data_IF_570298118696
#
_entry.id   IF_570298118696
#
_cell.length_a   1.000
_cell.length_b   1.000
_cell.length_c   1.000
_cell.angle_alpha   90.00
_cell.angle_beta   90.00
_cell.angle_gamma   90.00
#
_symmetry.space_group_name_H-M   'P 1'
#
loop_
_entity.id
_entity.type
_entity.pdbx_description
1 polymer ?
#
# COMPACT_ATOMS: atom_id res chain seq x y z
N UNK A 1 17.51 -0.75 6.10
CA UNK A 1 16.05 -1.19 5.89
C UNK A 1 15.79 -2.09 5.27
N UNK A 2 14.82 -3.20 5.88
CA UNK A 2 15.39 -4.27 5.48
C UNK A 2 13.55 -4.75 5.17
N UNK A 3 13.16 -3.81 5.19
CA UNK A 3 11.60 -4.03 5.32
C UNK A 3 10.81 -3.43 4.18
N UNK A 4 11.96 -2.29 3.05
CA UNK A 4 11.44 -1.71 1.74
C UNK A 4 11.33 -3.12 0.49
N UNK A 5 10.42 -2.88 -0.10
CA UNK A 5 10.11 -3.79 -1.40
C UNK A 5 9.81 -3.23 -2.60
N UNK A 6 10.71 -3.29 -3.66
CA UNK A 6 10.31 -2.50 -5.48
C UNK A 6 9.79 -3.37 -5.91
N UNK A 7 8.49 -2.99 -6.67
CA UNK A 7 8.11 -3.81 -7.16
C UNK A 7 7.90 -3.59 -9.22
N UNK A 8 8.88 -3.85 -9.86
CA UNK A 8 9.48 -3.60 -11.42
C UNK A 8 8.35 -3.86 -12.36
N UNK A 9 7.01 -3.81 -12.20
CA UNK A 9 5.90 -4.20 -12.82
C UNK A 9 4.89 -5.01 -12.83
N UNK A 10 3.78 -5.98 -13.28
CA UNK A 10 3.41 -6.92 -12.89
C UNK A 10 2.36 -7.19 -11.82
N UNK A 11 2.54 -6.12 -10.91
CA UNK A 11 1.62 -6.00 -9.70
C UNK A 11 -0.07 -6.58 -9.76
N UNK A 12 0.22 -7.57 -8.23
CA UNK A 12 -1.17 -8.42 -8.46
C UNK A 12 -1.50 -9.76 -9.57
N UNK A 13 -0.17 -9.85 -10.31
CA UNK A 13 -0.78 -10.30 -11.38
C UNK A 13 0.26 -12.11 -10.74
N UNK A 14 0.18 -13.34 -11.70
CA UNK A 14 0.73 -14.65 -11.25
C UNK A 14 1.96 -14.86 -11.25
N UNK A 15 3.01 -13.40 -11.78
CA UNK A 15 4.09 -13.41 -11.43
C UNK A 15 4.86 -12.37 -10.40
N UNK A 16 3.59 -12.35 -9.74
CA UNK A 16 4.05 -11.70 -8.49
C UNK A 16 3.85 -12.48 -7.43
N UNK A 17 3.29 -13.62 -7.46
CA UNK A 17 2.60 -14.69 -6.70
C UNK A 17 3.76 -14.70 -5.68
N UNK A 18 4.54 -15.70 -6.03
CA UNK A 18 6.09 -16.38 -5.50
C UNK A 18 6.41 -15.59 -4.60
N UNK A 19 6.84 -14.06 -4.85
CA UNK A 19 7.21 -13.00 -4.50
C UNK A 19 6.32 -12.63 -2.69
N UNK A 20 5.18 -12.02 -3.25
CA UNK A 20 4.41 -11.44 -2.21
C UNK A 20 3.61 -12.47 -1.18
N UNK A 21 3.68 -13.74 -1.49
CA UNK A 21 3.46 -15.08 -0.60
C UNK A 21 4.90 -15.02 0.26
N UNK A 22 6.14 -15.01 -0.17
CA UNK A 22 6.97 -15.01 0.67
C UNK A 22 6.75 -13.66 1.33
N UNK A 23 6.41 -12.74 1.34
CA UNK A 23 6.97 -11.55 2.01
C UNK A 23 5.44 -11.70 2.89
N UNK A 24 4.03 -12.16 2.70
CA UNK A 24 3.28 -12.28 3.80
C UNK A 24 3.86 -13.29 4.66
N UNK A 25 4.19 -14.54 4.07
CA UNK A 25 4.65 -15.12 5.55
C UNK A 25 6.19 -14.56 6.15
N UNK A 26 6.68 -13.65 5.45
CA UNK A 26 7.72 -12.82 6.44
C UNK A 26 7.81 -11.89 7.34
N UNK A 27 5.89 -11.72 7.27
CA UNK A 27 5.43 -11.12 8.37
C UNK A 27 4.93 -11.72 9.61
N UNK A 28 4.99 -13.08 9.66
CA UNK A 28 4.72 -14.25 10.84
C UNK A 28 3.78 -13.98 11.50
N UNK A 29 2.46 -13.36 10.70
CA UNK A 29 0.95 -13.45 11.24
C UNK A 29 0.01 -14.19 10.22
N UNK A 30 -0.98 -14.87 10.97
CA UNK A 30 -2.01 -15.98 10.42
C UNK A 30 -2.70 -15.01 9.40
N UNK A 31 -3.44 -13.86 9.50
CA UNK A 31 -3.67 -13.03 8.69
C UNK A 31 -2.96 -11.66 8.51
N UNK A 32 -2.21 -11.63 8.04
CA UNK A 32 -1.77 -9.72 8.21
C UNK A 32 -2.46 -8.52 7.54
N UNK A 33 -2.01 -7.96 8.07
CA UNK A 33 -3.03 -6.40 7.38
C UNK A 33 -2.16 -5.64 6.50
N UNK A 34 -2.76 -5.70 5.22
CA UNK A 34 -2.30 -4.97 3.74
C UNK A 34 -3.39 -4.07 3.54
N UNK A 35 -2.26 -2.68 3.13
CA UNK A 35 -3.10 -1.17 2.83
C UNK A 35 -2.54 -0.99 1.31
N UNK A 36 -3.43 -1.21 0.40
CA UNK A 36 -3.60 -0.77 -1.11
C UNK A 36 -3.59 0.73 -0.90
N UNK A 37 -2.83 1.55 -1.26
CA UNK A 37 -2.84 2.67 -1.79
C UNK A 37 -2.88 3.24 -2.98
N UNK A 38 -3.79 3.15 -3.83
CA UNK A 38 -4.15 3.78 -5.44
C UNK A 38 -3.24 5.11 -5.82
N UNK A 39 -2.60 5.81 -5.11
CA UNK A 39 -2.68 6.78 -5.25
C UNK A 39 -1.99 7.98 -6.70
N UNK A 40 -0.69 6.78 -7.17
CA UNK A 40 -0.80 6.92 -8.42
C UNK A 40 -1.87 6.74 -9.68
N UNK A 41 -2.45 6.11 -9.30
CA UNK A 41 -3.87 5.92 -10.35
C UNK A 41 -4.89 6.55 -10.32
N UNK A 42 -4.78 7.76 -9.50
CA UNK A 42 -5.83 8.97 -9.10
C UNK A 42 -6.44 9.15 -10.90
N UNK A 43 -6.11 9.15 -12.17
CA UNK A 43 -6.69 9.74 -12.88
C UNK A 43 -6.49 8.69 -14.00
N UNK A 44 -6.58 7.37 -13.03
CA UNK A 44 -7.03 5.83 -14.01
C UNK A 44 -7.33 4.94 -13.48
N UNK A 45 -8.82 5.27 -13.25
CA UNK A 45 -9.81 4.20 -12.57
C UNK A 45 -8.61 3.41 -10.95
N UNK A 46 -9.03 4.26 -10.26
CA UNK A 46 -8.15 4.57 -9.02
C UNK A 46 -9.14 3.19 -7.83
N UNK A 47 -10.60 2.88 -8.17
CA UNK A 47 -11.46 2.24 -7.64
C UNK A 47 -10.91 0.80 -8.19
N UNK A 48 -10.83 0.73 -9.90
CA UNK A 48 -10.63 -0.90 -10.23
C UNK A 48 -8.81 -1.21 -9.87
N UNK A 49 -8.09 -0.18 -9.23
CA UNK A 49 -6.26 -0.86 -8.98
C UNK A 49 -6.40 -1.03 -7.52
N UNK A 50 -7.36 -0.33 -6.63
CA UNK A 50 -7.65 -0.56 -5.45
C UNK A 50 -8.13 -2.13 -5.45
N UNK A 51 -9.55 -2.58 -5.73
CA UNK A 51 -10.08 -3.57 -5.77
C UNK A 51 -9.25 -4.93 -6.29
N UNK A 52 -8.64 -4.58 -7.51
CA UNK A 52 -7.79 -5.88 -7.62
C UNK A 52 -6.28 -5.90 -6.68
N UNK A 53 -6.50 -4.59 -6.68
CA UNK A 53 -5.10 -4.96 -4.91
C UNK A 53 -5.78 -5.83 -3.84
N UNK A 54 -6.66 -5.64 -3.49
CA UNK A 54 -7.56 -5.98 -2.22
C UNK A 54 -7.64 -7.55 -2.41
N UNK A 55 -8.50 -8.00 -3.39
CA UNK A 55 -8.82 -8.98 -4.32
C UNK A 55 -7.58 -9.73 -3.90
N UNK A 56 -6.64 -9.73 -4.98
CA UNK A 56 -5.15 -10.18 -4.76
C UNK A 56 -4.49 -10.72 -3.37
N UNK A 57 -4.47 -9.82 -2.44
CA UNK A 57 -3.86 -10.08 -1.41
C UNK A 57 -4.65 -11.14 -0.68
N UNK A 58 -6.12 -10.94 -0.81
CA UNK A 58 -6.90 -11.97 0.26
C UNK A 58 -6.99 -13.10 -0.04
N UNK A 59 -6.59 -13.21 -1.95
CA UNK A 59 -6.57 -14.43 -2.18
C UNK A 59 -5.47 -15.33 -1.63
N UNK A 60 -4.43 -14.23 -1.19
CA UNK A 60 -3.39 -14.81 -0.91
C UNK A 60 -3.26 -15.21 0.84
N UNK A 61 -4.10 -15.09 1.39
CA UNK A 61 -4.77 -15.21 2.65
C UNK A 61 -4.16 -13.75 3.54
N UNK A 62 -3.76 -12.64 3.10
CA UNK A 62 -4.15 -11.58 3.81
C UNK A 62 -5.37 -10.93 4.07
N UNK A 63 -5.59 -9.67 4.90
CA UNK A 63 -6.42 -8.85 5.37
C UNK A 63 -6.50 -7.95 4.59
N UNK A 64 -6.63 -7.71 3.43
CA UNK A 64 -6.51 -6.32 2.80
C UNK A 64 -7.59 -5.44 2.67
N UNK A 65 -7.34 -4.36 2.94
CA UNK A 65 -8.37 -3.00 2.18
C UNK A 65 -7.80 -1.82 1.84
N UNK A 66 -8.16 -1.19 0.72
CA UNK A 66 -7.84 0.05 0.28
C UNK A 66 -7.86 1.33 1.00
N UNK A 67 -6.79 2.36 0.85
CA UNK A 67 -7.20 3.45 1.86
C UNK A 67 -6.90 4.78 0.23
N UNK A 68 -7.79 4.98 0.21
CA UNK A 68 -8.45 6.07 -1.04
C UNK A 68 -7.30 7.14 -0.75
N UNK A 69 -6.10 7.50 -0.58
CA UNK A 69 -5.85 9.28 -0.92
C UNK A 69 -5.41 9.35 -1.96
N UNK A 70 -6.88 9.97 -2.68
CA UNK A 70 -6.56 10.61 -3.90
C UNK A 70 -5.93 11.93 -4.86
N UNK A 71 -5.95 12.74 -3.50
CA UNK A 71 -5.02 14.10 -3.26
C UNK A 71 -4.85 14.80 -2.30
N UNK A 72 -4.20 15.58 -2.07
CA UNK A 72 -3.51 15.74 -1.27
C UNK A 72 -4.67 16.53 0.08
N UNK A 73 -5.58 16.74 -0.12
CA UNK A 73 -6.76 17.56 1.07
C UNK A 73 -6.72 15.46 2.18
N UNK A 74 -6.79 14.65 1.41
CA UNK A 74 -7.32 13.13 1.60
C UNK A 74 -6.15 12.82 2.46
N UNK A 75 -4.81 13.34 2.06
CA UNK A 75 -3.23 12.98 2.75
C UNK A 75 -3.42 13.46 4.08
N UNK A 76 -4.74 14.16 4.41
CA UNK A 76 -4.43 14.74 5.74
C UNK A 76 -5.39 14.65 6.62
N UNK A 77 -6.07 13.46 6.39
CA UNK A 77 -7.04 12.96 6.76
C UNK A 77 -6.78 12.46 7.94
N UNK A 78 -7.59 12.56 9.08
CA UNK A 78 -6.95 11.91 10.67
C UNK A 78 -7.31 9.96 10.51
N UNK A 79 -8.34 9.97 9.56
CA UNK A 79 -8.85 8.54 9.49
C UNK A 79 -8.31 7.46 8.96
N UNK A 80 -7.23 8.54 7.77
CA UNK A 80 -6.38 7.17 6.99
C UNK A 80 -5.13 7.27 7.94
N UNK A 81 -4.55 8.10 8.66
CA UNK A 81 -3.56 8.14 9.23
C UNK A 81 -3.84 7.11 10.37
N UNK A 82 -5.04 6.64 11.04
CA UNK A 82 -4.90 5.72 11.55
C UNK A 82 -4.98 4.30 11.33
N UNK A 83 -5.67 4.19 10.09
CA UNK A 83 -5.44 3.27 9.22
C UNK A 83 -3.91 2.74 8.66
N UNK A 84 -3.36 3.71 8.52
CA UNK A 84 -1.91 2.85 8.47
C UNK A 84 -0.97 2.48 9.37
N UNK A 85 -1.54 3.03 10.50
CA UNK A 85 -0.76 2.61 12.35
C UNK A 85 -1.15 1.29 11.98
N UNK A 86 -2.15 0.83 11.83
CA UNK A 86 -2.63 -0.33 12.23
C UNK A 86 -2.42 -1.70 10.94
N UNK A 87 -1.67 -1.28 10.23
CA UNK A 87 -1.00 -2.13 8.84
C UNK A 87 0.01 -2.91 8.92
N UNK A 88 0.83 -4.19 8.28
CA UNK A 88 1.40 -4.81 8.62
C UNK A 88 2.80 -4.76 7.05
N UNK A 89 1.85 -4.34 6.31
CA UNK A 89 2.36 -3.89 5.05
C UNK A 89 1.53 -2.61 4.31
N UNK A 90 2.00 -2.06 3.90
CA UNK A 90 1.70 -0.83 3.17
C UNK A 90 2.09 -1.19 1.28
N UNK A 91 1.36 -0.78 0.43
CA UNK A 91 1.59 -1.52 -1.11
C UNK A 91 1.44 -0.03 -1.78
N UNK A 92 1.75 0.35 -2.30
CA UNK A 92 1.64 1.70 -2.83
C UNK A 92 1.59 0.88 -4.55
N UNK A 93 0.12 1.16 -5.53
CA UNK A 93 -0.34 0.45 -6.77
C UNK A 93 0.65 1.85 -7.68
N UNK A 94 0.98 0.78 -9.07
CA UNK A 94 1.55 1.61 -9.91
C UNK A 94 0.77 2.79 -10.57
N UNK A 95 1.41 3.89 -11.33
CA UNK A 95 0.83 4.59 -11.89
C UNK A 95 1.58 6.17 -12.29
N UNK A 96 0.79 7.62 -11.91
CA UNK A 96 1.76 8.05 -12.47
C UNK A 96 2.92 8.24 -11.23
N UNK A 97 4.10 8.55 -11.26
CA UNK A 97 4.89 8.52 -10.00
C UNK A 97 4.87 10.17 -9.67
N UNK A 98 5.04 11.49 -10.65
CA UNK A 98 5.07 12.69 -10.64
C UNK A 98 3.61 12.92 -9.51
N UNK A 99 3.14 12.29 -10.39
CA UNK A 99 1.53 12.75 -9.45
C UNK A 99 1.51 12.39 -7.78
N UNK A 100 1.66 11.26 -7.43
CA UNK A 100 1.93 10.41 -6.62
C UNK A 100 3.21 11.43 -5.53
N UNK A 101 4.05 11.29 -6.20
CA UNK A 101 4.98 12.28 -5.53
C UNK A 101 4.32 14.02 -4.99
N UNK A 102 3.58 14.38 -5.87
CA UNK A 102 3.23 15.70 -5.82
C UNK A 102 2.05 15.71 -4.57
N UNK A 103 1.27 14.58 -4.51
CA UNK A 103 0.38 14.60 -3.88
C UNK A 103 1.06 14.21 -2.53
N UNK A 104 1.27 13.59 -2.31
CA UNK A 104 2.01 12.68 -0.85
C UNK A 104 3.24 13.55 0.09
N UNK A 105 3.99 14.37 -1.25
CA UNK A 105 5.04 14.99 -0.44
C UNK A 105 4.68 15.86 0.49
N UNK A 106 5.27 15.29 1.60
CA UNK A 106 5.21 16.93 3.09
C UNK A 106 4.02 16.76 3.89
N UNK A 107 3.19 15.87 3.84
CA UNK A 107 1.58 15.07 3.73
C UNK A 107 1.86 14.72 5.24
N UNK A 108 0.96 14.70 6.35
CA UNK A 108 0.65 14.00 7.24
C UNK A 108 0.71 12.53 7.07
N UNK A 109 0.07 11.92 5.95
CA UNK A 109 -0.04 10.65 5.45
C UNK A 109 1.22 10.23 5.32
N UNK A 110 2.26 10.76 4.47
CA UNK A 110 3.50 10.21 3.52
C UNK A 110 3.95 9.77 5.13
N UNK A 111 4.23 11.20 6.62
CA UNK A 111 4.92 10.71 7.53
C UNK A 111 4.46 10.01 8.20
N UNK A 112 3.56 9.52 8.43
CA UNK A 112 3.05 8.35 9.04
C UNK A 112 3.41 6.92 8.30
N UNK A 113 3.33 7.19 6.82
CA UNK A 113 4.11 6.23 6.52
C UNK A 113 5.78 5.86 7.04
N UNK A 114 5.79 7.04 6.58
CA UNK A 114 7.76 6.64 6.96
C UNK A 114 7.61 6.47 8.31
N UNK A 115 7.29 6.94 9.44
CA UNK A 115 7.20 6.45 10.84
C UNK A 115 6.72 4.92 11.33
N UNK A 116 5.81 4.50 10.52
CA UNK A 116 5.13 3.43 10.33
C UNK A 116 6.58 2.37 9.82
N UNK A 117 7.21 2.67 8.35
CA UNK A 117 8.37 1.53 8.08
C UNK A 117 9.64 1.78 8.88
N UNK A 118 9.63 2.89 9.97
CA UNK A 118 10.54 2.87 10.40
C UNK A 118 10.58 2.15 11.73
N UNK A 119 9.32 1.82 11.90
CA UNK A 119 8.92 0.83 13.41
C UNK A 119 8.72 -0.47 12.94
N UNK A 120 8.97 -1.51 12.01
CA UNK A 120 9.04 -2.43 11.36
C UNK A 120 7.69 -2.86 10.25
N UNK A 121 6.55 -1.76 9.88
CA UNK A 121 6.21 -2.10 8.83
C UNK A 121 6.18 -2.34 7.76
N UNK A 122 6.02 -3.14 6.58
CA UNK A 122 7.07 -3.41 5.62
C UNK A 122 6.16 -2.49 4.32
N UNK A 123 6.51 -1.61 3.76
CA UNK A 123 6.74 -0.81 2.22
C UNK A 123 7.01 -1.82 0.99
#
# INVERSE_FOLDING_TARGET
MDNVILVGGDEFREGCVSMDTYLLDRLGKPKPRVAIIPTAAANHQPQKAAENGVRYFNDLGANAESIMVLNREEAQKNSHLKKISEMDLIYFTGGDPEYLLNTLNQTKFMKDVVSSVSKGTFL
#
